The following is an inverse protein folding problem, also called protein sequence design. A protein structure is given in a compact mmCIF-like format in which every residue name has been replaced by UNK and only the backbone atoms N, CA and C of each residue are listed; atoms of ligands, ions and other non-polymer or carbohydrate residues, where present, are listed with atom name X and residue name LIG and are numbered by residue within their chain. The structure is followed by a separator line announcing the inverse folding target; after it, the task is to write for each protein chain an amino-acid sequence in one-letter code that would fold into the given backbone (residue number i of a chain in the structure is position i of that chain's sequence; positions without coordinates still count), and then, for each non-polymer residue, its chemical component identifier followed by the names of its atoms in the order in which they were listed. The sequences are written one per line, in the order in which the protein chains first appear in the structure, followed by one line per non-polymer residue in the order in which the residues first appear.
data_IF_512461375378
#
_entry.id   IF_512461375378
#
_cell.length_a   1.000
_cell.length_b   1.000
_cell.length_c   1.000
_cell.angle_alpha   90.00
_cell.angle_beta   90.00
_cell.angle_gamma   90.00
#
_symmetry.space_group_name_H-M   'P 1'
#
loop_
_entity.id
_entity.type
_entity.pdbx_description
1 polymer ?
#
# COMPACT_ATOMS: atom_id res chain seq x y z
N UNK A 1 -6.88 -29.04 10.52
CA UNK A 1 -8.01 -28.15 11.51
C UNK A 1 -8.47 -27.12 10.57
N UNK A 2 -9.62 -26.97 10.53
CA UNK A 2 -10.48 -26.10 10.07
C UNK A 2 -10.21 -24.49 10.92
N UNK A 3 -9.79 -23.00 10.58
CA UNK A 3 -9.21 -21.99 11.00
C UNK A 3 -10.97 -21.65 11.32
N UNK A 4 -10.63 -21.20 12.77
CA UNK A 4 -12.35 -20.52 12.43
C UNK A 4 -12.00 -18.92 12.78
N UNK A 5 -12.77 -17.97 11.82
CA UNK A 5 -12.11 -15.99 12.46
C UNK A 5 -13.45 -15.97 13.59
N UNK A 6 -12.34 -15.54 14.46
CA UNK A 6 -13.14 -14.88 15.48
C UNK A 6 -13.58 -13.37 15.60
N UNK A 7 -14.60 -13.50 15.15
CA UNK A 7 -15.57 -11.69 15.02
C UNK A 7 -15.66 -11.22 16.51
N UNK A 8 -14.59 -10.53 16.91
CA UNK A 8 -14.66 -9.71 18.25
C UNK A 8 -15.10 -8.53 17.47
N UNK A 9 -16.67 -8.30 17.84
CA UNK A 9 -17.28 -6.88 17.88
C UNK A 9 -16.60 -5.73 19.04
N UNK A 10 -15.34 -5.29 18.71
CA UNK A 10 -14.62 -4.34 19.11
C UNK A 10 -14.65 -2.82 18.01
N UNK A 11 -15.51 -1.66 18.63
CA UNK A 11 -15.98 -0.88 17.80
C UNK A 11 -14.23 -0.41 17.27
N UNK A 12 -14.09 -0.93 16.18
CA UNK A 12 -12.53 -0.11 15.47
C UNK A 12 -13.66 0.96 15.23
N UNK A 13 -13.14 2.43 14.83
CA UNK A 13 -13.44 3.09 14.36
C UNK A 13 -13.04 3.11 12.74
N UNK A 14 -14.29 2.33 12.04
CA UNK A 14 -13.85 2.52 10.71
C UNK A 14 -14.03 4.33 10.75
N UNK A 15 -13.81 4.85 9.81
CA UNK A 15 -14.27 6.12 9.04
C UNK A 15 -15.45 5.89 8.51
N UNK A 16 -16.42 5.48 9.13
CA UNK A 16 -17.84 5.78 8.82
C UNK A 16 -17.92 6.96 8.36
N UNK A 17 -17.41 7.24 6.80
CA UNK A 17 -18.45 8.23 6.37
C UNK A 17 -20.06 8.26 6.60
N UNK A 18 -21.01 8.63 7.25
CA UNK A 18 -22.32 8.25 6.80
C UNK A 18 -22.83 8.29 5.59
N UNK A 19 -22.96 7.00 4.79
CA UNK A 19 -23.06 7.12 3.10
C UNK A 19 -24.46 7.48 3.73
N UNK A 20 -25.15 8.71 3.22
CA UNK A 20 -26.49 9.06 3.16
C UNK A 20 -27.20 8.02 1.72
N UNK A 21 -28.32 7.20 2.48
CA UNK A 21 -29.07 6.28 1.38
C UNK A 21 -29.45 7.74 -0.05
N UNK A 22 -28.41 7.36 -0.76
CA UNK A 22 -28.50 7.94 -1.88
C UNK A 22 -29.80 7.49 -2.95
N UNK A 23 -31.11 7.45 -3.02
CA UNK A 23 -31.82 7.12 -3.84
C UNK A 23 -31.43 7.31 -5.37
N UNK A 24 -31.50 6.09 -5.99
CA UNK A 24 -31.05 5.52 -7.20
C UNK A 24 -31.53 6.25 -8.42
N UNK A 25 -30.76 7.85 -9.08
CA UNK A 25 -31.20 8.80 -10.38
C UNK A 25 -30.45 7.83 -11.46
N UNK A 26 -31.37 7.16 -11.93
CA UNK A 26 -30.76 6.72 -13.74
C UNK A 26 -29.81 8.12 -14.31
N UNK A 27 -28.72 7.26 -14.62
CA UNK A 27 -27.70 7.75 -15.36
C UNK A 27 -26.45 8.47 -14.51
N UNK A 28 -25.26 7.58 -14.44
CA UNK A 28 -23.78 8.08 -13.61
C UNK A 28 -23.37 8.60 -15.12
N UNK A 29 -23.15 9.55 -15.17
CA UNK A 29 -21.86 9.76 -16.91
C UNK A 29 -20.80 10.02 -16.60
N UNK A 30 -20.34 9.40 -15.22
CA UNK A 30 -18.85 9.02 -14.57
C UNK A 30 -17.94 7.97 -14.83
N UNK A 31 -18.41 7.39 -15.73
CA UNK A 31 -17.60 5.90 -15.98
C UNK A 31 -17.64 5.47 -17.15
N UNK A 32 -16.38 5.62 -17.97
CA UNK A 32 -15.89 5.25 -19.30
C UNK A 32 -15.66 3.32 -19.36
N UNK A 33 -15.84 2.62 -19.65
CA UNK A 33 -14.93 1.26 -19.87
C UNK A 33 -14.24 1.74 -20.82
N UNK A 34 -13.11 0.75 -20.46
CA UNK A 34 -12.03 0.15 -21.43
C UNK A 34 -11.71 -0.87 -21.78
N UNK A 35 -10.74 -1.21 -22.95
CA UNK A 35 -10.30 -2.37 -23.04
C UNK A 35 -9.03 -3.01 -22.42
N UNK A 36 -9.28 -3.89 -21.92
CA UNK A 36 -7.62 -4.52 -20.77
C UNK A 36 -6.59 -4.20 -21.58
N UNK A 37 -5.88 -3.21 -21.21
CA UNK A 37 -4.43 -2.86 -21.42
C UNK A 37 -3.41 -3.04 -20.47
N UNK A 38 -3.77 -3.60 -19.23
CA UNK A 38 -2.86 -4.07 -18.29
C UNK A 38 -3.39 -5.87 -17.78
N UNK A 39 -1.95 -6.04 -17.82
CA UNK A 39 -1.89 -7.69 -17.16
C UNK A 39 -2.80 -7.74 -15.99
N UNK A 40 -3.53 -8.75 -16.01
CA UNK A 40 -4.61 -9.34 -14.30
C UNK A 40 -3.29 -9.62 -13.40
N UNK A 41 -3.24 -8.35 -12.16
CA UNK A 41 -2.42 -9.38 -11.32
C UNK A 41 -2.95 -10.44 -10.34
N UNK A 42 -4.76 -10.79 -10.18
CA UNK A 42 -4.76 -12.05 -9.76
C UNK A 42 -5.35 -12.96 -10.78
N UNK A 43 -4.11 -13.52 -11.26
CA UNK A 43 -3.98 -15.07 -11.88
C UNK A 43 -4.98 -16.38 -11.16
N UNK A 44 -4.52 -16.63 -9.95
CA UNK A 44 -5.17 -17.49 -9.12
C UNK A 44 -6.50 -17.26 -9.04
N UNK A 45 -6.78 -16.21 -8.38
CA UNK A 45 -8.08 -15.56 -8.14
C UNK A 45 -9.33 -15.62 -9.67
N UNK A 46 -8.56 -15.21 -10.56
CA UNK A 46 -9.65 -15.00 -11.90
C UNK A 46 -9.51 -16.58 -12.49
N UNK A 47 -9.24 -17.30 -12.24
CA UNK A 47 -9.19 -18.97 -12.28
C UNK A 47 -10.90 -19.42 -12.05
N UNK A 48 -11.67 -18.80 -10.43
CA UNK A 48 -12.61 -19.37 -9.99
C UNK A 48 -13.24 -18.25 -9.80
N UNK A 49 -13.25 -16.82 -10.02
CA UNK A 49 -13.86 -15.69 -10.10
C UNK A 49 -13.49 -14.11 -11.11
N UNK A 50 -14.31 -14.37 -12.11
CA UNK A 50 -13.42 -13.08 -13.38
C UNK A 50 -13.48 -11.89 -12.13
N UNK A 51 -12.20 -11.25 -12.44
CA UNK A 51 -12.02 -9.82 -12.28
C UNK A 51 -11.70 -9.08 -13.18
N UNK A 52 -12.02 -7.62 -13.36
CA UNK A 52 -12.08 -7.08 -14.31
C UNK A 52 -11.63 -5.32 -13.99
N UNK A 53 -10.80 -4.42 -14.94
CA UNK A 53 -10.25 -3.22 -14.95
C UNK A 53 -10.75 -2.33 -16.14
N UNK A 54 -12.25 -2.68 -16.20
CA UNK A 54 -13.18 -1.47 -16.84
C UNK A 54 -13.67 -0.27 -16.45
N UNK A 55 -13.40 0.01 -15.03
CA UNK A 55 -13.72 1.55 -14.47
C UNK A 55 -12.90 2.36 -14.58
N UNK A 56 -12.75 4.00 -15.16
CA UNK A 56 -11.83 4.67 -15.23
C UNK A 56 -12.86 6.18 -14.69
N UNK A 57 -11.80 7.15 -14.85
CA UNK A 57 -11.91 8.89 -14.34
C UNK A 57 -10.86 9.55 -15.01
N UNK A 58 -11.55 10.72 -15.81
CA UNK A 58 -10.72 11.38 -16.99
C UNK A 58 -10.42 12.72 -15.58
N UNK A 59 -9.03 12.66 -15.27
CA UNK A 59 -8.44 13.81 -14.93
C UNK A 59 -7.14 14.55 -15.72
N UNK A 60 -7.18 15.84 -15.31
CA UNK A 60 -6.23 16.76 -16.23
C UNK A 60 -5.75 16.12 -17.99
N UNK A 61 -7.26 15.83 -18.60
CA UNK A 61 -7.26 15.79 -20.52
C UNK A 61 -6.55 13.90 -19.93
N UNK A 62 -6.54 13.18 -18.22
CA UNK A 62 -5.93 11.94 -18.67
C UNK A 62 -7.10 10.41 -18.46
N UNK A 63 -7.42 9.92 -19.39
CA UNK A 63 -7.76 8.32 -18.73
C UNK A 63 -7.30 7.65 -17.70
N UNK A 64 -7.88 7.43 -16.36
CA UNK A 64 -6.93 7.14 -15.52
C UNK A 64 -7.72 5.68 -15.07
N UNK A 65 -7.65 4.59 -15.52
CA UNK A 65 -8.01 3.11 -14.61
C UNK A 65 -8.29 3.17 -13.10
N UNK A 66 -9.19 2.32 -12.42
CA UNK A 66 -9.53 2.18 -11.10
C UNK A 66 -8.63 1.07 -10.96
N UNK A 67 -9.32 0.60 -9.87
CA UNK A 67 -8.43 -0.38 -9.35
C UNK A 67 -9.34 -1.78 -9.96
N UNK A 68 -8.71 -2.96 -10.12
CA UNK A 68 -9.61 -4.35 -10.11
C UNK A 68 -10.48 -4.66 -9.53
N UNK A 69 -11.69 -4.76 -9.82
CA UNK A 69 -12.94 -5.38 -9.01
C UNK A 69 -13.53 -6.65 -9.57
N UNK A 70 -14.18 -7.38 -8.65
CA UNK A 70 -15.42 -8.01 -9.30
C UNK A 70 -16.48 -7.64 -9.91
N UNK A 71 -16.48 -8.45 -11.26
CA UNK A 71 -17.78 -8.17 -12.02
C UNK A 71 -19.08 -7.93 -11.61
N UNK A 72 -19.44 -9.07 -10.52
CA UNK A 72 -20.13 -9.39 -9.57
C UNK A 72 -19.84 -9.65 -7.96
N UNK A 73 -19.93 -8.83 -7.01
CA UNK A 73 -19.77 -9.23 -5.78
C UNK A 73 -20.36 -9.93 -5.64
N UNK A 74 -21.84 -10.15 -4.90
CA UNK A 74 -22.39 -11.06 -4.26
C UNK A 74 -21.87 -12.67 -4.54
N UNK A 75 -22.02 -12.79 -5.97
CA UNK A 75 -21.62 -14.16 -6.55
C UNK A 75 -20.38 -14.35 -6.15
N UNK A 76 -19.57 -13.47 -6.26
CA UNK A 76 -17.79 -13.38 -6.11
C UNK A 76 -17.92 -13.89 -4.56
N UNK A 77 -18.55 -13.65 -3.30
CA UNK A 77 -18.90 -13.75 -1.99
C UNK A 77 -19.00 -15.50 -2.09
N UNK A 78 -20.14 -15.77 -2.51
CA UNK A 78 -20.63 -17.15 -2.71
C UNK A 78 -19.63 -18.24 -3.02
N UNK A 79 -18.94 -17.87 -4.29
CA UNK A 79 -18.45 -18.45 -4.44
C UNK A 79 -16.87 -19.14 -4.16
N UNK A 80 -16.63 -17.93 -2.89
CA UNK A 80 -15.31 -17.61 -1.88
C UNK A 80 -15.92 -18.55 -0.89
N UNK A 81 -16.81 -18.46 -0.42
CA UNK A 81 -17.09 -19.58 0.78
C UNK A 81 -17.42 -20.86 0.26
N UNK A 82 -17.90 -21.11 -0.47
CA UNK A 82 -17.89 -22.55 -1.29
C UNK A 82 -16.54 -23.05 -1.47
N UNK A 83 -15.88 -22.15 -1.98
CA UNK A 83 -14.17 -22.28 -2.09
C UNK A 83 -13.27 -22.81 -0.84
N UNK A 84 -14.16 -22.12 0.24
CA UNK A 84 -12.32 -22.23 1.30
C UNK A 84 -13.84 -22.90 2.56
N UNK A 85 -14.61 -23.79 2.48
CA UNK A 85 -15.49 -24.28 3.25
C UNK A 85 -14.43 -24.91 4.02
N UNK A 86 -13.94 -25.73 3.46
CA UNK A 86 -12.89 -26.81 3.92
C UNK A 86 -11.21 -26.24 5.12
N UNK A 87 -11.04 -25.36 4.27
CA UNK A 87 -9.63 -24.71 5.53
C UNK A 87 -9.92 -23.79 6.43
N UNK A 88 -11.24 -22.39 6.31
CA UNK A 88 -11.50 -21.30 6.73
C UNK A 88 -13.04 -20.83 6.43
N UNK A 89 -13.55 -20.83 8.04
CA UNK A 89 -15.09 -20.41 7.85
C UNK A 89 -15.56 -18.93 7.65
N UNK A 90 -15.66 -19.30 6.30
CA UNK A 90 -16.54 -17.79 5.69
C UNK A 90 -17.78 -17.61 5.83
N UNK A 91 -18.73 -18.28 6.54
CA UNK A 91 -20.24 -18.47 6.59
C UNK A 91 -20.96 -17.06 6.80
N UNK A 92 -20.07 -16.09 7.58
CA UNK A 92 -20.96 -14.93 7.93
C UNK A 92 -19.98 -13.56 6.91
N UNK A 93 -19.33 -14.03 6.02
CA UNK A 93 -18.22 -12.92 5.28
C UNK A 93 -19.77 -12.43 4.19
N UNK A 94 -19.61 -11.05 4.22
CA UNK A 94 -20.00 -10.31 3.10
C UNK A 94 -19.31 -9.02 2.95
N UNK A 95 -19.80 -8.44 2.07
CA UNK A 95 -19.39 -7.05 1.18
C UNK A 95 -18.69 -6.03 2.07
N UNK A 96 -19.33 -6.08 3.31
CA UNK A 96 -19.72 -5.08 4.96
C UNK A 96 -19.02 -5.66 5.87
N UNK A 97 -18.05 -6.52 5.99
CA UNK A 97 -17.32 -6.96 7.06
C UNK A 97 -15.94 -7.66 5.74
N UNK A 98 -16.20 -7.74 4.59
CA UNK A 98 -14.61 -8.17 4.15
C UNK A 98 -13.44 -7.76 4.29
N UNK A 99 -13.41 -6.80 4.78
CA UNK A 99 -11.93 -6.11 5.18
C UNK A 99 -11.45 -6.81 6.79
N UNK A 100 -12.66 -6.61 7.70
CA UNK A 100 -12.76 -7.49 8.92
C UNK A 100 -11.54 -8.99 8.78
N UNK A 101 -12.50 -9.86 7.64
CA UNK A 101 -12.06 -11.09 7.21
C UNK A 101 -10.88 -11.21 7.05
N UNK A 102 -10.79 -9.81 5.70
CA UNK A 102 -8.85 -9.78 5.43
C UNK A 102 -7.88 -9.57 6.74
N UNK A 103 -8.53 -8.28 7.54
CA UNK A 103 -7.37 -8.42 8.73
C UNK A 103 -7.35 -9.63 9.60
N UNK A 104 -8.45 -10.38 9.62
CA UNK A 104 -7.98 -11.38 10.49
C UNK A 104 -7.30 -12.67 9.72
N UNK A 105 -7.84 -12.68 8.25
CA UNK A 105 -6.79 -13.80 7.79
C UNK A 105 -5.07 -13.77 7.59
N UNK A 106 -5.02 -11.90 7.31
CA UNK A 106 -3.08 -11.70 8.11
C UNK A 106 -2.98 -11.71 9.33
N UNK A 107 -3.71 -11.93 10.16
CA UNK A 107 -3.41 -12.11 11.48
C UNK A 107 -3.02 -13.91 11.89
N UNK A 108 -3.98 -14.84 10.90
CA UNK A 108 -3.77 -16.39 10.82
C UNK A 108 -2.66 -17.15 10.65
N UNK A 109 -1.97 -15.97 9.11
CA UNK A 109 -1.57 -17.15 7.62
C UNK A 109 -0.02 -15.76 7.50
N UNK A 110 1.11 -16.19 7.47
CA UNK A 110 1.98 -15.62 7.55
C UNK A 110 2.08 -15.70 5.95
N UNK A 111 2.82 -14.93 5.50
CA UNK A 111 3.63 -14.60 3.50
C UNK A 111 3.86 -15.63 3.19
N UNK A 112 4.63 -16.58 3.83
CA UNK A 112 5.60 -17.60 3.01
C UNK A 112 4.18 -18.84 3.14
N UNK A 113 3.68 -18.94 4.01
CA UNK A 113 2.35 -19.82 4.17
C UNK A 113 1.33 -19.38 3.74
N UNK A 114 0.79 -18.28 2.95
CA UNK A 114 0.13 -17.83 1.81
C UNK A 114 1.07 -18.14 0.49
N UNK A 115 1.97 -18.09 0.18
CA UNK A 115 2.96 -18.25 -0.59
C UNK A 115 3.15 -20.06 -1.55
N UNK A 116 2.87 -20.66 -0.19
CA UNK A 116 2.86 -22.04 -0.38
C UNK A 116 1.46 -22.95 -0.60
N UNK A 117 0.78 -22.09 -0.33
CA UNK A 117 -1.13 -22.98 -0.45
C UNK A 117 -1.82 -21.83 -1.21
N UNK A 118 -2.27 -22.66 -2.59
CA UNK A 118 -3.02 -22.00 -4.07
C UNK A 118 -4.61 -21.16 -3.30
N UNK A 119 -5.33 -22.80 -1.91
CA UNK A 119 -6.29 -21.53 -1.94
C UNK A 119 -5.83 -20.69 -0.98
N UNK A 120 -4.99 -20.64 -0.33
CA UNK A 120 -4.96 -18.90 0.56
C UNK A 120 -4.31 -17.72 0.10
N UNK A 121 -3.80 -18.67 -1.06
CA UNK A 121 -3.14 -17.23 -2.29
C UNK A 121 -4.79 -16.84 -2.86
N UNK A 122 -5.22 -17.47 -3.26
CA UNK A 122 -6.70 -17.17 -4.28
C UNK A 122 -7.36 -16.40 -3.12
N UNK A 123 -7.68 -16.62 -1.44
CA UNK A 123 -8.46 -16.27 -0.78
C UNK A 123 -7.54 -14.74 -0.13
N UNK A 124 -6.05 -15.00 -0.24
CA UNK A 124 -5.25 -13.33 0.06
C UNK A 124 -5.88 -12.64 -1.29
N UNK A 125 -5.87 -13.37 -2.53
CA UNK A 125 -6.29 -12.31 -3.89
C UNK A 125 -7.49 -11.87 -3.60
N UNK A 126 -8.92 -12.24 -3.08
CA UNK A 126 -9.79 -12.55 -3.42
C UNK A 126 -10.07 -10.96 -1.85
N UNK A 127 -9.37 -10.99 -1.11
CA UNK A 127 -9.61 -9.60 0.15
C UNK A 127 -8.90 -8.67 -0.39
N UNK A 128 -7.72 -8.81 -1.24
CA UNK A 128 -7.20 -7.39 -2.06
C UNK A 128 -8.30 -7.03 -2.80
N UNK A 129 -9.12 -7.51 -3.65
CA UNK A 129 -10.09 -6.86 -4.40
C UNK A 129 -11.32 -6.75 -4.01
N UNK A 130 -11.70 -6.94 -2.77
CA UNK A 130 -12.82 -6.47 -1.74
C UNK A 130 -12.10 -5.04 -1.38
N UNK A 131 -10.76 -5.13 -1.01
CA UNK A 131 -10.57 -3.62 -0.73
C UNK A 131 -10.46 -2.86 -1.86
N UNK A 132 -10.38 -3.06 -2.96
CA UNK A 132 -10.48 -2.52 -4.32
C UNK A 132 -11.75 -2.13 -4.73
N UNK A 133 -12.49 -2.82 -4.47
CA UNK A 133 -14.05 -2.43 -4.15
C UNK A 133 -14.43 -1.22 -3.66
N UNK A 134 -14.19 -1.30 -2.20
CA UNK A 134 -14.33 -0.33 -1.54
C UNK A 134 -13.48 1.31 -1.79
N UNK A 135 -12.15 0.92 -2.41
CA UNK A 135 -11.41 1.97 -2.97
C UNK A 135 -11.91 2.63 -4.08
N UNK A 136 -12.61 1.55 -4.96
CA UNK A 136 -13.00 2.48 -6.37
C UNK A 136 -14.72 3.07 -5.64
N UNK A 137 -15.18 2.65 -4.53
CA UNK A 137 -16.52 3.49 -4.44
C UNK A 137 -15.75 4.59 -3.79
N UNK A 138 -14.64 4.97 -3.05
CA UNK A 138 -14.21 5.85 -2.37
C UNK A 138 -14.21 6.93 -3.65
N UNK A 139 -13.12 6.72 -4.25
CA UNK A 139 -12.57 7.33 -5.85
C UNK A 139 -13.80 8.20 -5.94
N UNK A 140 -14.94 6.76 -6.66
CA UNK A 140 -15.66 7.40 -7.77
C UNK A 140 -16.72 8.43 -6.58
N UNK A 141 -16.59 8.18 -5.33
CA UNK A 141 -17.78 9.47 -4.59
C UNK A 141 -17.07 10.81 -4.31
N UNK A 142 -15.76 10.75 -4.08
CA UNK A 142 -14.85 12.16 -4.52
C UNK A 142 -14.97 12.29 -5.84
N UNK A 143 -14.36 11.96 -6.72
CA UNK A 143 -14.68 12.10 -7.69
C UNK A 143 -15.98 13.13 -8.56
N UNK A 144 -17.00 12.60 -7.39
CA UNK A 144 -18.23 13.52 -8.22
C UNK A 144 -18.74 14.19 -7.16
N UNK A 145 -18.00 14.82 -6.43
CA UNK A 145 -18.47 16.62 -5.77
C UNK A 145 -18.04 17.54 -6.65
N UNK A 146 -18.88 17.82 -6.57
CA UNK A 146 -18.45 19.49 -7.25
C UNK A 146 -16.86 20.28 -7.15
N UNK A 147 -16.38 20.04 -5.94
CA UNK A 147 -15.35 20.86 -5.75
C UNK A 147 -14.15 20.10 -5.00
N UNK A 148 -13.94 18.91 -5.25
CA UNK A 148 -13.33 17.54 -5.11
C UNK A 148 -11.55 18.55 -4.61
N UNK A 149 -11.23 17.76 -3.72
CA UNK A 149 -9.53 18.02 -3.57
C UNK A 149 -8.65 17.42 -4.28
N UNK A 150 -8.41 18.03 -5.46
CA UNK A 150 -7.36 17.16 -6.41
C UNK A 150 -6.47 16.10 -5.79
N UNK A 151 -5.50 16.80 -4.89
CA UNK A 151 -4.49 15.78 -3.64
C UNK A 151 -5.05 15.13 -3.18
N UNK A 152 -5.84 14.95 -2.99
CA UNK A 152 -6.92 13.82 -1.95
C UNK A 152 -7.31 12.65 -2.96
N UNK A 153 -8.05 13.18 -3.82
CA UNK A 153 -8.30 12.21 -5.49
C UNK A 153 -6.97 11.29 -5.42
N UNK A 154 -5.73 12.06 -5.91
CA UNK A 154 -4.59 11.58 -6.62
C UNK A 154 -4.29 10.33 -5.92
N UNK A 155 -4.28 10.75 -4.66
CA UNK A 155 -3.30 10.16 -3.44
C UNK A 155 -4.23 8.53 -3.40
N UNK A 156 -5.49 8.44 -3.93
CA UNK A 156 -6.46 6.58 -3.96
C UNK A 156 -6.30 6.48 -5.54
N UNK A 157 -5.68 7.02 -6.43
CA UNK A 157 -5.42 6.23 -7.50
C UNK A 157 -4.41 5.21 -7.77
N UNK A 158 -4.62 4.51 -8.71
CA UNK A 158 -3.70 3.35 -8.45
C UNK A 158 -2.09 3.83 -9.14
N UNK A 159 -0.92 3.75 -9.05
CA UNK A 159 0.07 4.88 -9.15
C UNK A 159 1.05 4.64 -10.16
N UNK A 160 0.19 3.71 -11.27
CA UNK A 160 -0.01 3.33 -12.73
C UNK A 160 -0.35 4.36 -13.34
N UNK A 161 -1.67 5.51 -12.69
CA UNK A 161 -2.47 6.04 -12.93
C UNK A 161 -1.83 6.91 -14.18
N UNK A 162 -1.66 7.81 -15.88
CA UNK A 162 -1.21 8.80 -15.94
C UNK A 162 -1.49 9.55 -15.48
N UNK A 163 -1.97 10.42 -14.88
CA UNK A 163 -2.10 11.54 -13.96
C UNK A 163 -1.13 11.86 -13.27
N UNK A 164 -0.54 10.85 -12.42
CA UNK A 164 0.62 10.95 -11.69
C UNK A 164 1.83 11.03 -12.21
N UNK A 165 2.43 11.18 -13.75
CA UNK A 165 3.31 11.27 -14.68
C UNK A 165 3.19 12.86 -14.41
N UNK A 166 1.79 13.30 -15.04
CA UNK A 166 1.39 14.47 -15.31
C UNK A 166 1.85 15.46 -13.99
N UNK A 167 1.52 15.22 -13.05
CA UNK A 167 2.06 15.95 -11.74
C UNK A 167 3.30 16.02 -11.31
N UNK A 168 3.94 14.63 -11.57
CA UNK A 168 5.58 14.44 -11.29
C UNK A 168 6.18 15.88 -12.05
N UNK A 169 6.01 15.48 -13.72
CA UNK A 169 6.48 16.60 -14.19
C UNK A 169 6.12 17.96 -13.99
N UNK A 170 5.03 18.57 -13.50
CA UNK A 170 4.47 19.86 -13.10
C UNK A 170 4.95 19.93 -11.49
N UNK A 171 5.37 19.24 -11.14
CA UNK A 171 6.65 19.35 -9.90
C UNK A 171 7.93 19.42 -9.84
N UNK A 172 8.63 19.03 -11.39
CA UNK A 172 9.80 19.23 -11.71
C UNK A 172 10.59 20.17 -11.67
N UNK A 173 9.46 21.30 -12.30
CA UNK A 173 10.12 22.42 -12.43
C UNK A 173 10.40 23.57 -10.73
N UNK A 174 9.63 22.77 -10.31
CA UNK A 174 9.59 23.25 -8.63
C UNK A 174 10.55 22.53 -7.55
N UNK A 175 11.31 21.70 -8.12
CA UNK A 175 12.54 20.82 -7.48
C UNK A 175 13.03 21.78 -6.24
N UNK A 176 12.92 21.63 -4.97
CA UNK A 176 13.90 22.32 -4.11
C UNK A 176 15.81 22.55 -4.96
N UNK A 177 16.07 23.32 -4.78
CA UNK A 177 17.73 23.44 -4.59
C UNK A 177 18.59 22.16 -3.92
N UNK A 178 19.42 21.90 -4.13
CA UNK A 178 19.91 20.48 -3.64
C UNK A 178 20.34 21.22 -2.47
N UNK A 179 20.13 20.89 -0.96
CA UNK A 179 20.87 21.32 0.27
C UNK A 179 21.84 20.80 0.37
N UNK A 180 22.65 21.48 0.83
CA UNK A 180 24.17 21.47 1.53
C UNK A 180 24.27 19.66 1.88
N UNK A 181 25.48 18.85 1.46
CA UNK A 181 25.82 17.74 2.29
C UNK A 181 25.88 17.77 3.01
N UNK A 182 26.62 18.32 4.16
CA UNK A 182 26.29 18.31 5.40
C UNK A 182 24.90 18.60 6.52
N UNK A 183 24.53 19.14 5.88
CA UNK A 183 22.82 19.04 6.26
C UNK A 183 22.07 18.14 5.90
N UNK A 184 22.33 17.53 4.64
CA UNK A 184 21.85 16.44 4.48
C UNK A 184 22.42 14.90 5.53
N UNK A 185 23.33 15.30 5.70
CA UNK A 185 24.28 13.92 6.48
C UNK A 185 23.81 14.01 8.03
N UNK A 186 23.14 15.11 8.29
CA UNK A 186 23.49 15.27 9.97
C UNK A 186 21.30 15.03 10.03
N UNK A 187 20.89 15.39 8.71
CA UNK A 187 19.49 14.49 8.53
C UNK A 187 19.52 13.23 8.68
N UNK A 188 20.17 12.56 7.91
CA UNK A 188 19.85 10.79 7.84
C UNK A 188 21.04 9.95 9.25
N UNK A 189 21.51 10.82 9.34
CA UNK A 189 22.21 10.59 11.36
C UNK A 189 20.98 10.81 12.22
N UNK A 190 19.95 11.82 12.26
CA UNK A 190 18.80 11.60 13.30
C UNK A 190 17.86 10.81 13.17
N UNK A 191 17.62 10.14 11.65
CA UNK A 191 16.94 9.59 11.31
C UNK A 191 17.35 8.00 11.59
N UNK A 192 18.67 7.50 11.14
CA UNK A 192 18.80 6.51 11.22
C UNK A 192 19.70 6.22 13.20
N UNK A 193 19.56 7.43 13.85
CA UNK A 193 19.54 6.68 15.34
C UNK A 193 17.58 6.99 16.17
N UNK A 194 16.94 7.75 15.40
CA UNK A 194 15.39 7.30 15.76
C UNK A 194 15.23 5.67 15.02
N UNK A 195 15.41 5.72 14.12
CA UNK A 195 15.05 3.78 13.38
C UNK A 195 15.77 3.06 14.28
N UNK A 196 17.26 2.99 14.85
CA UNK A 196 17.67 1.99 15.42
C UNK A 196 17.44 2.50 16.80
N UNK A 197 16.65 3.26 17.54
CA UNK A 197 15.96 3.39 18.95
C UNK A 197 14.79 2.62 19.11
N UNK A 198 13.81 2.57 18.12
CA UNK A 198 12.41 1.85 17.89
C UNK A 198 12.08 1.30 16.90
N UNK A 199 13.07 0.91 16.17
CA UNK A 199 12.49 -0.20 14.83
C UNK A 199 12.34 -1.65 15.63
N UNK A 200 13.05 -1.87 16.57
CA UNK A 200 12.49 -3.23 17.39
C UNK A 200 11.29 -2.96 18.38
N UNK A 201 11.15 -1.84 19.11
CA UNK A 201 10.12 -0.66 19.88
C UNK A 201 9.37 -0.08 19.40
N UNK A 202 7.97 -0.04 19.02
CA UNK A 202 7.58 1.58 18.67
C UNK A 202 7.42 2.34 19.81
N UNK A 203 7.37 3.86 19.54
CA UNK A 203 7.43 4.45 20.07
C UNK A 203 6.01 5.30 20.41
N UNK A 204 5.61 4.20 21.38
CA UNK A 204 4.74 4.29 22.14
C UNK A 204 3.81 5.32 23.21
N UNK A 205 5.01 6.11 23.57
CA UNK A 205 5.22 7.19 24.06
C UNK A 205 4.49 8.29 23.71
N UNK A 206 4.98 8.44 22.08
CA UNK A 206 4.83 9.59 21.19
C UNK A 206 4.00 9.23 20.18
N UNK A 207 3.80 8.13 19.80
CA UNK A 207 2.64 7.87 18.71
C UNK A 207 1.75 6.53 19.12
N UNK A 208 0.44 6.67 18.18
CA UNK A 208 -0.20 5.79 18.30
C UNK A 208 0.60 4.54 17.58
N UNK A 209 0.32 3.62 18.16
CA UNK A 209 1.31 1.92 17.47
C UNK A 209 -0.18 1.19 16.93
N UNK A 210 -0.01 1.23 15.81
CA UNK A 210 -0.91 -0.06 15.10
C UNK A 210 -0.48 -1.14 15.13
N UNK A 211 -0.99 -2.23 15.89
CA UNK A 211 -0.65 -3.25 15.91
C UNK A 211 -0.74 -4.20 14.97
N UNK A 212 0.06 -5.13 14.24
CA UNK A 212 -0.33 -5.96 13.37
C UNK A 212 -0.08 -6.19 12.03
N UNK A 213 0.03 -7.44 11.36
CA UNK A 213 0.56 -7.33 9.80
C UNK A 213 -0.80 -6.31 9.06
N UNK A 214 0.24 -5.82 8.27
CA UNK A 214 -0.63 -4.05 7.68
C UNK A 214 -1.77 -2.86 7.95
N UNK A 215 -1.35 -2.72 9.28
CA UNK A 215 -2.18 -1.79 10.17
C UNK A 215 -1.82 -0.66 9.94
N UNK A 216 -1.14 -0.21 8.55
CA UNK A 216 -0.37 1.49 8.85
C UNK A 216 0.92 1.35 9.54
N UNK A 217 1.33 0.91 10.76
CA UNK A 217 2.66 1.02 11.50
C UNK A 217 4.10 1.27 10.62
N UNK A 218 4.12 0.50 9.56
CA UNK A 218 4.99 0.25 8.80
C UNK A 218 5.16 1.80 8.06
N UNK A 219 4.28 2.75 7.82
CA UNK A 219 4.36 3.67 7.37
C UNK A 219 4.40 4.94 8.61
N UNK A 220 3.70 4.97 9.42
CA UNK A 220 3.55 5.69 10.52
C UNK A 220 4.78 5.67 11.20
N UNK A 221 5.47 4.57 11.47
CA UNK A 221 7.06 4.47 11.73
C UNK A 221 8.02 5.20 10.87
N UNK A 222 7.66 4.82 9.27
CA UNK A 222 8.74 5.60 8.31
C UNK A 222 8.40 7.16 8.46
N UNK A 223 6.96 7.29 8.49
CA UNK A 223 6.93 8.95 9.04
C UNK A 223 7.51 9.91 10.43
N UNK A 224 7.47 8.77 11.24
CA UNK A 224 8.05 9.24 12.52
C UNK A 224 9.89 9.18 12.42
N UNK A 225 10.59 8.55 11.86
CA UNK A 225 12.18 8.69 11.26
C UNK A 225 11.57 10.26 10.19
N UNK A 226 11.20 10.08 9.42
CA UNK A 226 10.98 11.67 8.79
C UNK A 226 11.39 12.96 9.68
N UNK A 227 10.46 12.75 10.38
CA UNK A 227 9.98 13.95 11.23
C UNK A 227 11.11 13.74 12.64
N UNK A 228 11.69 13.15 12.54
CA UNK A 228 13.03 13.15 13.30
C UNK A 228 14.16 13.54 12.54
N UNK A 229 14.48 13.50 11.74
CA UNK A 229 15.17 13.88 10.56
C UNK A 229 14.94 15.11 10.46
N UNK A 230 13.95 15.78 11.28
CA UNK A 230 13.79 17.36 10.86
C UNK A 230 13.14 17.38 9.76
N UNK A 231 12.18 16.76 9.05
CA UNK A 231 10.96 16.76 8.22
C UNK A 231 10.37 17.60 8.75
N UNK A 232 9.82 19.04 8.12
CA UNK A 232 8.66 19.21 8.42
C UNK A 232 7.47 18.96 8.00
N UNK A 233 6.69 18.48 9.32
CA UNK A 233 4.85 18.36 8.79
C UNK A 233 4.13 19.58 7.94
N UNK A 234 2.94 19.22 7.33
CA UNK A 234 2.19 20.06 6.92
C UNK A 234 0.84 19.45 6.85
N UNK A 235 -0.64 20.14 6.52
CA UNK A 235 -1.68 20.20 6.69
C UNK A 235 -2.23 18.28 6.04
N UNK A 236 -1.50 18.18 4.70
CA UNK A 236 -1.53 17.43 4.20
C UNK A 236 -0.88 15.90 4.86
N UNK A 237 0.89 16.09 5.29
CA UNK A 237 1.60 14.95 6.28
C UNK A 237 1.61 15.42 7.32
N UNK A 238 1.21 14.64 8.42
CA UNK A 238 1.00 15.00 9.65
C UNK A 238 0.22 14.03 10.21
N UNK A 239 0.70 13.47 11.69
CA UNK A 239 0.57 12.09 12.14
C UNK A 239 -1.12 11.82 12.39
N UNK A 240 -1.37 10.85 11.68
CA UNK A 240 -2.80 10.13 11.77
C UNK A 240 -3.47 10.65 10.58
N UNK A 241 -2.90 11.82 9.64
CA UNK A 241 -3.20 11.45 8.13
C UNK A 241 -3.41 10.42 7.77
N UNK A 242 -4.37 10.31 6.25
CA UNK A 242 -3.71 8.93 5.47
C UNK A 242 -2.54 9.04 4.78
N UNK A 243 -1.95 9.40 4.37
CA UNK A 243 -0.58 10.39 3.75
C UNK A 243 0.78 9.76 4.83
N UNK A 244 -0.21 9.94 6.04
CA UNK A 244 0.86 9.46 6.94
C UNK A 244 0.99 8.03 7.87
N UNK A 245 0.00 7.34 7.67
CA UNK A 245 -0.24 5.76 8.38
C UNK A 245 -0.51 4.91 7.45
N UNK A 246 -0.75 4.94 5.73
CA UNK A 246 -0.86 4.65 4.69
C UNK A 246 0.05 4.56 3.98
N UNK A 247 0.05 3.15 3.30
CA UNK A 247 1.52 2.61 2.55
C UNK A 247 1.81 3.61 1.14
N UNK A 248 0.58 3.14 0.43
CA UNK A 248 -0.14 3.67 -0.70
C UNK A 248 -0.23 5.04 -0.58
N UNK A 249 -0.93 5.98 0.17
CA UNK A 249 -0.94 7.37 0.06
C UNK A 249 0.73 8.12 0.34
N UNK A 250 1.41 7.68 1.21
CA UNK A 250 2.40 8.16 1.73
C UNK A 250 3.45 7.70 0.56
N UNK A 251 4.02 6.72 0.04
CA UNK A 251 5.02 6.40 -1.15
C UNK A 251 4.65 7.32 -2.42
N UNK A 252 3.42 7.22 -2.66
CA UNK A 252 2.74 8.73 -3.61
C UNK A 252 3.04 9.64 -3.54
N UNK A 253 2.52 10.40 -2.32
CA UNK A 253 2.72 11.61 -1.81
C UNK A 253 3.89 12.25 -2.08
N UNK A 254 5.50 11.40 -1.51
CA UNK A 254 6.36 11.34 -1.40
C UNK A 254 6.94 11.57 -2.92
N UNK A 255 6.48 10.33 -3.54
CA UNK A 255 6.69 9.69 -5.28
C UNK A 255 6.70 11.17 -5.99
N UNK A 256 5.27 11.91 -5.77
CA UNK A 256 4.75 13.07 -6.74
C UNK A 256 5.92 14.21 -6.31
N UNK A 257 6.73 14.36 -5.40
CA UNK A 257 7.27 15.38 -4.46
C UNK A 257 8.66 15.23 -5.20
N UNK A 258 9.20 13.92 -5.23
CA UNK A 258 10.55 13.94 -5.28
C UNK A 258 10.91 13.57 -6.81
N UNK A 259 9.31 13.10 -7.65
CA UNK A 259 9.64 12.21 -9.15
C UNK A 259 10.90 11.34 -8.90
N UNK A 260 10.23 10.51 -8.22
CA UNK A 260 11.35 9.67 -7.78
C UNK A 260 11.29 8.78 -8.82
N UNK A 261 12.56 7.59 -8.95
CA UNK A 261 12.81 6.51 -9.76
C UNK A 261 11.87 4.81 -9.21
N UNK A 262 10.83 4.76 -10.03
CA UNK A 262 10.06 3.46 -9.91
C UNK A 262 10.12 2.40 -10.95
N UNK A 263 9.91 1.68 -10.99
CA UNK A 263 9.71 0.31 -12.21
C UNK A 263 11.05 -1.21 -11.68
N UNK A 264 11.31 -0.89 -10.18
CA UNK A 264 12.69 -2.02 -10.01
C UNK A 264 11.78 -3.70 -9.58
N UNK A 265 11.63 -4.30 -10.34
CA UNK A 265 10.87 -6.07 -10.36
C UNK A 265 11.57 -6.99 -8.96
N UNK A 266 12.22 -6.72 -8.80
CA UNK A 266 12.78 -7.29 -7.58
C UNK A 266 13.89 -6.46 -6.02
N UNK A 267 13.80 -7.52 -4.86
CA UNK A 267 14.90 -6.11 -4.17
C UNK A 267 16.20 -6.45 -4.54
N UNK A 268 16.70 -7.78 -5.31
CA UNK A 268 18.12 -7.56 -5.83
C UNK A 268 18.39 -6.09 -6.93
N UNK A 269 16.93 -6.10 -7.74
CA UNK A 269 17.28 -4.52 -8.89
C UNK A 269 17.75 -3.63 -7.97
N UNK A 270 16.77 -3.10 -7.23
CA UNK A 270 16.49 -1.75 -6.37
C UNK A 270 17.72 -1.53 -5.29
N UNK A 271 17.84 -2.56 -3.99
CA UNK A 271 19.42 -2.78 -3.47
C UNK A 271 20.58 -2.25 -3.99
N UNK A 272 20.57 -2.51 -5.15
CA UNK A 272 21.93 -1.74 -5.96
C UNK A 272 21.92 -0.37 -6.16
N UNK A 273 20.50 0.37 -6.17
CA UNK A 273 20.45 1.76 -5.83
C UNK A 273 20.15 2.46 -4.60
N UNK A 274 20.12 1.22 -3.51
CA UNK A 274 19.46 1.98 -2.32
C UNK A 274 21.04 2.51 -1.57
N UNK A 275 20.80 3.71 -0.84
CA UNK A 275 21.62 4.29 0.14
C UNK A 275 21.19 4.23 1.75
N UNK A 276 21.96 4.72 2.76
CA UNK A 276 21.37 4.87 4.28
C UNK A 276 20.61 6.65 3.46
N UNK A 277 19.41 6.64 4.50
CA UNK A 277 18.34 7.89 4.07
C UNK A 277 17.42 7.40 3.11
N UNK A 278 17.48 6.42 2.42
CA UNK A 278 16.10 6.26 1.39
C UNK A 278 15.35 5.51 1.90
N UNK A 279 14.23 5.66 1.14
CA UNK A 279 13.22 4.60 1.54
C UNK A 279 12.69 4.05 0.58
N UNK A 280 11.98 2.69 0.89
CA UNK A 280 11.31 1.52 0.30
C UNK A 280 10.20 1.86 0.13
N UNK A 281 9.29 1.68 -0.98
CA UNK A 281 8.32 1.73 -0.91
C UNK A 281 7.59 0.22 -1.71
N UNK A 282 7.04 -0.61 -1.33
CA UNK A 282 6.51 -2.20 -2.30
C UNK A 282 5.24 -2.35 -2.35
N UNK A 283 4.94 -2.37 -4.19
CA UNK A 283 3.93 -3.26 -3.95
C UNK A 283 3.78 -5.00 -4.36
N UNK A 284 3.73 -5.56 -3.68
CA UNK A 284 3.72 -7.40 -3.50
C UNK A 284 2.57 -7.44 -4.42
N UNK A 285 1.47 -6.93 -4.92
CA UNK A 285 0.41 -7.76 -5.73
C UNK A 285 1.13 -6.87 -7.26
N UNK A 286 1.69 -6.22 -7.30
CA UNK A 286 2.11 -5.91 -8.40
C UNK A 286 0.53 -5.71 -9.11
N UNK A 287 -0.56 -4.43 -8.44
CA UNK A 287 -1.25 -3.97 -8.41
C UNK A 287 -2.02 -2.26 -9.02
N UNK A 288 -0.96 -1.85 -8.44
CA UNK A 288 -0.61 -0.38 -8.93
C UNK A 288 -1.02 0.36 -7.32
N UNK A 289 -1.55 -0.64 -6.20
CA UNK A 289 -1.14 0.33 -5.10
C UNK A 289 0.31 -0.10 -4.08
N UNK A 290 0.56 0.39 -3.36
CA UNK A 290 1.88 0.33 -2.75
C UNK A 290 1.28 -0.13 -0.93
N UNK A 291 1.88 -1.47 -0.95
CA UNK A 291 1.39 -2.68 0.40
C UNK A 291 2.66 -1.81 1.63
N UNK A 292 3.37 -1.62 1.30
CA UNK A 292 4.39 -1.45 2.62
C UNK A 292 5.42 -0.60 2.48
N UNK A 293 5.94 0.00 2.91
CA UNK A 293 7.31 0.96 3.08
C UNK A 293 8.44 0.44 4.24
N UNK A 294 9.57 0.99 4.21
CA UNK A 294 10.43 0.66 4.78
C UNK A 294 11.88 1.57 4.90
N UNK A 295 12.67 1.57 5.78
CA UNK A 295 13.75 2.90 5.80
C UNK A 295 15.02 2.05 5.91
N UNK A 296 15.87 2.46 4.76
CA UNK A 296 17.30 2.28 4.76
C UNK A 296 17.95 2.88 5.92
N UNK A 297 18.39 1.96 7.02
CA UNK A 297 19.45 2.99 8.07
C UNK A 297 20.85 2.68 7.48
N UNK A 298 21.60 1.63 7.05
CA UNK A 298 22.57 1.67 6.63
C UNK A 298 22.95 0.77 4.77
N UNK A 299 23.97 1.63 4.37
CA UNK A 299 24.65 0.42 2.81
C UNK A 299 25.26 -0.62 3.56
N UNK A 300 25.21 -1.60 2.61
CA UNK A 300 26.01 -3.18 2.78
C UNK A 300 26.20 -3.70 1.92
N UNK A 301 27.31 -4.40 1.94
CA UNK A 301 28.23 -4.86 0.77
C UNK A 301 26.93 -5.89 -0.07
N UNK A 302 27.54 -6.14 -1.53
CA UNK A 302 27.29 -6.94 -2.34
C UNK A 302 27.56 -8.35 -2.27
N UNK A 303 26.50 -9.20 -2.20
CA UNK A 303 26.09 -10.79 -1.36
C UNK A 303 26.27 -11.21 -2.81
N UNK A 304 26.77 -12.99 -2.38
CA UNK A 304 26.94 -13.97 -3.87
C UNK A 304 25.61 -14.23 -4.71
N UNK A 305 24.04 -13.77 -3.72
CA UNK A 305 23.50 -13.82 -4.23
C UNK A 305 22.49 -12.21 -5.36
N UNK A 306 23.36 -11.61 -5.61
CA UNK A 306 23.62 -10.91 -6.27
C UNK A 306 23.02 -9.67 -5.94
N UNK A 307 22.38 -9.23 -5.24
CA UNK A 307 21.83 -7.92 -3.62
C UNK A 307 23.03 -7.24 -2.77
N UNK A 308 22.26 -5.98 -2.44
CA UNK A 308 22.83 -5.15 -1.97
C UNK A 308 22.96 -5.46 0.03
N UNK A 309 23.39 -6.14 1.05
CA UNK A 309 22.74 -6.72 2.16
C UNK A 309 22.69 -5.40 3.01
N UNK A 310 21.80 -4.45 2.77
CA UNK A 310 21.65 -3.18 3.32
C UNK A 310 21.11 -3.26 4.66
N UNK A 311 20.97 -2.46 5.39
CA UNK A 311 19.98 -2.48 6.86
C UNK A 311 18.61 -1.82 7.01
N UNK A 312 17.76 -2.37 7.24
CA UNK A 312 16.78 -1.87 6.96
C UNK A 312 15.83 -2.47 7.83
N UNK A 313 14.96 -0.61 8.52
CA UNK A 313 14.31 -0.71 9.59
C UNK A 313 12.79 -0.72 9.24
N UNK A 314 12.15 -1.18 10.15
CA UNK A 314 10.66 -1.09 9.28
C UNK A 314 9.95 -2.01 10.46
N UNK A 315 8.67 -1.54 10.75
CA UNK A 315 7.31 -2.67 11.60
C UNK A 315 6.60 -3.19 10.63
N UNK A 316 5.72 -4.34 10.85
CA UNK A 316 4.98 -5.47 10.38
C UNK A 316 6.05 -5.76 9.49
N UNK A 317 7.22 -6.97 10.25
CA UNK A 317 7.31 -7.02 12.03
C UNK A 317 8.32 -6.01 12.35
N UNK A 318 8.35 -5.55 13.44
CA UNK A 318 9.17 -4.65 14.16
C UNK A 318 10.78 -5.27 13.99
N UNK A 319 11.63 -4.80 13.62
CA UNK A 319 13.29 -4.90 13.20
C UNK A 319 14.00 -3.74 12.90
N UNK A 320 15.35 -3.39 13.17
CA UNK A 320 16.22 -2.97 12.21
C UNK A 320 17.15 -4.37 12.46
N UNK A 321 17.45 -4.72 10.62
CA UNK A 321 18.13 -5.84 10.31
C UNK A 321 18.55 -6.10 9.39
N UNK A 322 19.78 -6.60 8.36
CA UNK A 322 20.39 -6.53 7.40
C UNK A 322 19.26 -7.40 6.86
N UNK A 323 19.21 -6.91 5.52
CA UNK A 323 18.01 -8.25 4.50
C UNK A 323 18.41 -9.32 4.63
N UNK A 324 19.62 -9.76 4.47
CA UNK A 324 20.09 -10.64 4.32
C UNK A 324 19.47 -12.01 5.82
N UNK A 325 19.12 -11.25 6.85
CA UNK A 325 18.60 -11.56 8.01
C UNK A 325 16.98 -11.69 8.30
N UNK A 326 16.78 -10.60 7.29
CA UNK A 326 14.86 -10.73 7.36
C UNK A 326 14.18 -10.34 6.40
N UNK A 327 13.46 -11.58 5.62
CA UNK A 327 13.07 -12.07 4.21
C UNK A 327 13.19 -11.30 2.98
N UNK A 328 13.49 -10.01 3.00
CA UNK A 328 13.23 -8.99 1.39
C UNK A 328 14.48 -9.78 0.69
N UNK A 329 15.09 -10.28 1.02
CA UNK A 329 15.76 -11.15 -0.22
C UNK A 329 15.14 -12.46 -0.77
N UNK A 330 14.66 -12.62 0.07
CA UNK A 330 13.25 -14.03 -0.67
C UNK A 330 12.16 -13.26 -1.35
N UNK A 331 11.75 -12.21 -1.55
CA UNK A 331 10.81 -11.51 -2.21
C UNK A 331 11.55 -11.18 -3.57
N UNK A 332 10.72 -12.67 -3.81
CA UNK A 332 11.95 -12.84 -5.68
C UNK A 332 10.18 -11.95 -6.69
N UNK A 333 9.38 -11.37 -6.16
CA UNK A 333 8.41 -10.54 -6.82
C UNK A 333 7.95 -9.89 -6.66
N UNK A 334 7.58 -8.54 -7.15
CA UNK A 334 6.32 -7.27 -6.46
C UNK A 334 7.84 -6.16 -7.45
N UNK A 335 6.93 -4.66 -7.37
CA UNK A 335 6.97 -3.38 -7.95
C UNK A 335 7.50 -2.63 -6.89
N UNK A 336 8.69 -2.45 -7.00
CA UNK A 336 9.36 -1.55 -5.46
C UNK A 336 9.71 -0.04 -6.30
N UNK A 337 9.59 0.77 -5.22
CA UNK A 337 10.16 2.47 -5.52
C UNK A 337 11.19 2.56 -4.61
N UNK A 338 12.01 3.61 -4.84
CA UNK A 338 13.36 4.13 -3.81
C UNK A 338 12.78 6.18 -3.66
N UNK A 339 12.32 6.33 -2.58
CA UNK A 339 12.58 7.45 -2.16
C UNK A 339 13.41 8.08 -1.59
N UNK A 340 13.91 9.06 -2.34
CA UNK A 340 14.78 9.97 -1.42
C UNK A 340 14.64 11.58 -0.94
N UNK A 341 14.68 11.61 0.54
CA UNK A 341 14.05 12.74 0.67
C UNK A 341 14.51 13.49 1.65
#
# INVERSE_FOLDING_TARGET
MKKVFTMILSGIMVFSITIGNVMASNENPAIQYTENTINNPYLELNEIIPVINEKSIELKGTTNPLYWEFKNFDNAIDIMKSYNQDKIDLSELTIHNCEKYAEEFEKLYTIDEVAQDKQLKILSQFFTVCRNHIMNKEILSLYNQKDYQFDELVILLPYTSPVIEKVINSNATLRMAPRSISARDRRIMQQNRYARVYGDKPNTKKYKYYQGDNRGDCTNFVSQILVAGGIKTNNTWKPYTRTWVNAHAFVLYWYMKTGAKNGYSNFASISKSLKAGDIIGADWGGDGHYDHCAYVVADGPKTSAGYYDVTIAQHTPNYVAKASQKGWKDLKKGLYVRLRI
#
